data_IF_507716790121
#
_entry.id   IF_507716790121
#
_cell.length_a   1.000
_cell.length_b   1.000
_cell.length_c   1.000
_cell.angle_alpha   90.00
_cell.angle_beta   90.00
_cell.angle_gamma   90.00
#
_symmetry.space_group_name_H-M   'P 1'
#
loop_
_entity.id
_entity.type
_entity.pdbx_description
1 polymer ?
#
# COMPACT_ATOMS: atom_id res chain seq x y z
N UNK A 1 -32.71 6.07 -47.45
CA UNK A 1 -31.52 7.25 -45.92
C UNK A 1 -32.13 8.75 -46.65
N UNK A 2 -32.39 9.85 -46.27
CA UNK A 2 -32.85 11.51 -46.05
C UNK A 2 -31.20 11.38 -46.89
N UNK A 3 -30.69 12.26 -47.94
CA UNK A 3 -29.75 12.94 -48.57
C UNK A 3 -29.19 13.74 -48.09
N UNK A 4 -27.79 13.78 -47.71
CA UNK A 4 -27.05 15.44 -46.95
C UNK A 4 -27.97 16.10 -46.33
N UNK A 5 -27.35 17.17 -46.02
CA UNK A 5 -27.93 18.22 -44.59
C UNK A 5 -29.17 18.48 -44.83
N UNK A 6 -30.40 17.76 -45.04
CA UNK A 6 -31.45 18.36 -45.94
C UNK A 6 -32.29 19.08 -44.78
N UNK A 7 -32.29 18.64 -43.20
CA UNK A 7 -32.32 19.91 -42.64
C UNK A 7 -32.25 20.64 -42.48
N UNK A 8 -30.92 21.56 -42.95
CA UNK A 8 -30.35 22.79 -42.86
C UNK A 8 -30.54 23.46 -43.82
N UNK A 9 -31.10 22.42 -45.25
CA UNK A 9 -31.14 22.97 -46.37
C UNK A 9 -32.59 23.53 -46.58
N UNK A 10 -33.27 22.98 -45.70
CA UNK A 10 -34.78 23.05 -45.45
C UNK A 10 -34.47 24.46 -44.46
N UNK A 11 -34.28 24.65 -43.83
CA UNK A 11 -34.02 25.60 -42.83
C UNK A 11 -34.12 27.13 -43.32
N UNK A 12 -32.68 26.81 -44.48
CA UNK A 12 -32.29 27.88 -45.55
C UNK A 12 -33.49 28.15 -46.09
N UNK A 13 -33.89 27.61 -46.75
CA UNK A 13 -34.81 27.52 -47.87
C UNK A 13 -36.28 27.93 -47.04
N UNK A 14 -37.13 28.00 -46.57
CA UNK A 14 -38.13 28.07 -46.05
C UNK A 14 -38.45 28.32 -44.08
N UNK A 15 -37.13 29.28 -43.69
CA UNK A 15 -36.87 29.31 -42.95
C UNK A 15 -37.11 28.56 -41.13
N UNK A 16 -36.86 28.90 -40.30
CA UNK A 16 -37.26 28.40 -39.16
C UNK A 16 -39.16 28.49 -39.06
N UNK A 17 -39.91 27.98 -38.13
CA UNK A 17 -41.10 28.09 -37.69
C UNK A 17 -40.89 29.29 -37.00
N UNK A 18 -41.92 30.23 -37.46
CA UNK A 18 -42.37 31.91 -37.14
C UNK A 18 -42.24 32.04 -35.73
N UNK A 19 -42.44 31.33 -34.20
CA UNK A 19 -42.67 31.32 -33.13
C UNK A 19 -41.96 30.49 -32.45
N UNK A 20 -40.18 30.15 -32.87
CA UNK A 20 -38.98 29.66 -32.64
C UNK A 20 -38.49 30.33 -31.88
N UNK A 21 -38.13 31.39 -32.03
CA UNK A 21 -37.20 32.49 -31.23
C UNK A 21 -37.62 32.87 -30.05
N UNK A 22 -38.98 33.41 -30.44
CA UNK A 22 -39.72 33.87 -29.00
C UNK A 22 -40.22 32.28 -28.18
N UNK A 23 -40.55 31.38 -28.48
CA UNK A 23 -40.21 29.95 -27.45
C UNK A 23 -39.07 29.92 -27.02
N UNK A 24 -38.11 29.94 -27.87
CA UNK A 24 -36.05 29.62 -26.99
C UNK A 24 -35.84 30.82 -25.92
N UNK A 25 -36.66 32.27 -26.43
CA UNK A 25 -36.20 32.82 -25.35
C UNK A 25 -36.71 32.63 -24.32
N UNK A 26 -38.55 32.28 -24.14
CA UNK A 26 -39.11 31.94 -23.35
C UNK A 26 -38.97 30.58 -22.73
N UNK A 27 -38.29 29.84 -23.42
CA UNK A 27 -37.37 28.46 -22.43
C UNK A 27 -36.18 28.86 -21.29
N UNK A 28 -35.31 29.53 -22.29
CA UNK A 28 -34.03 30.12 -21.59
C UNK A 28 -34.29 30.84 -20.21
N UNK A 29 -34.92 32.03 -20.33
CA UNK A 29 -35.54 32.86 -18.78
C UNK A 29 -36.28 31.72 -18.11
N UNK A 30 -36.78 30.53 -18.24
CA UNK A 30 -38.03 29.91 -17.26
C UNK A 30 -36.71 28.77 -16.62
N UNK A 31 -35.22 28.45 -17.57
CA UNK A 31 -34.84 27.87 -17.39
C UNK A 31 -34.30 27.91 -15.83
N UNK A 32 -33.37 29.25 -15.11
CA UNK A 32 -33.58 29.41 -13.82
C UNK A 32 -34.34 28.99 -12.86
N UNK A 33 -35.75 29.40 -13.26
CA UNK A 33 -36.67 29.18 -12.05
C UNK A 33 -37.01 27.31 -12.21
N UNK A 34 -37.24 26.63 -13.47
CA UNK A 34 -36.85 25.33 -13.26
C UNK A 34 -35.76 24.61 -12.77
N UNK A 35 -34.70 25.44 -12.65
CA UNK A 35 -33.85 24.93 -11.97
C UNK A 35 -34.13 25.00 -10.73
N UNK A 36 -33.95 25.86 -9.80
CA UNK A 36 -34.13 26.24 -8.64
C UNK A 36 -35.86 25.07 -7.76
N UNK A 37 -36.55 25.18 -8.57
CA UNK A 37 -37.25 24.34 -8.63
C UNK A 37 -37.04 23.14 -8.60
N UNK A 38 -36.81 22.13 -9.54
CA UNK A 38 -36.28 20.65 -9.42
C UNK A 38 -35.59 20.48 -8.64
N UNK A 39 -34.47 21.36 -7.64
CA UNK A 39 -33.59 21.31 -6.80
C UNK A 39 -34.42 21.32 -5.63
N UNK A 40 -35.33 21.67 -5.50
CA UNK A 40 -36.58 21.80 -4.28
C UNK A 40 -37.22 20.44 -3.98
N UNK A 41 -37.36 20.18 -5.48
CA UNK A 41 -38.51 18.87 -5.28
C UNK A 41 -38.40 17.85 -6.06
N UNK A 42 -37.39 17.79 -6.46
CA UNK A 42 -36.58 16.62 -6.49
C UNK A 42 -35.97 15.37 -5.36
N UNK A 43 -36.77 14.46 -5.30
CA UNK A 43 -36.13 13.41 -4.13
C UNK A 43 -35.75 12.10 -4.95
N UNK A 44 -35.26 11.66 -3.87
CA UNK A 44 -34.02 10.39 -3.60
C UNK A 44 -32.93 10.61 -4.91
N UNK A 45 -32.92 8.90 -5.21
CA UNK A 45 -31.82 9.16 -6.46
C UNK A 45 -31.56 10.31 -6.95
N UNK A 46 -32.73 10.92 -7.82
CA UNK A 46 -33.03 12.01 -8.50
C UNK A 46 -32.35 13.43 -8.15
N UNK A 47 -33.08 13.36 -6.55
CA UNK A 47 -32.07 15.00 -6.64
C UNK A 47 -30.64 14.74 -6.05
N UNK A 48 -29.83 13.62 -5.94
CA UNK A 48 -28.92 13.46 -5.91
C UNK A 48 -27.78 13.88 -6.95
N UNK A 49 -28.14 12.62 -8.23
CA UNK A 49 -27.67 13.47 -9.08
C UNK A 49 -27.38 14.60 -9.78
N UNK A 50 -28.83 15.51 -10.02
CA UNK A 50 -29.00 17.13 -10.40
C UNK A 50 -28.00 17.37 -9.38
N UNK A 51 -28.04 16.92 -7.76
CA UNK A 51 -26.95 17.79 -7.37
C UNK A 51 -25.64 17.64 -7.88
N UNK A 52 -25.25 16.87 -7.95
CA UNK A 52 -23.70 15.91 -8.48
C UNK A 52 -23.75 16.82 -9.95
N UNK A 53 -24.44 16.99 -10.82
CA UNK A 53 -24.32 17.41 -12.26
C UNK A 53 -24.04 19.21 -11.80
N UNK A 54 -24.75 19.85 -10.56
CA UNK A 54 -24.85 21.19 -10.28
C UNK A 54 -23.33 21.31 -9.45
N UNK A 55 -22.75 20.32 -9.20
CA UNK A 55 -21.41 20.79 -8.70
C UNK A 55 -20.35 20.71 -9.81
N UNK A 56 -20.75 19.64 -10.08
CA UNK A 56 -19.83 19.40 -11.50
C UNK A 56 -19.90 21.08 -12.18
N UNK A 57 -20.68 21.71 -12.53
CA UNK A 57 -21.06 22.50 -13.70
C UNK A 57 -20.52 23.72 -12.88
N UNK A 58 -20.80 23.92 -10.92
CA UNK A 58 -20.00 24.77 -10.67
C UNK A 58 -18.41 24.98 -10.94
N UNK A 59 -17.91 23.92 -10.48
CA UNK A 59 -16.51 23.84 -10.47
C UNK A 59 -16.08 24.07 -11.99
N UNK A 60 -16.72 23.27 -13.09
CA UNK A 60 -16.27 23.74 -14.36
C UNK A 60 -16.19 25.36 -14.91
N UNK A 61 -17.45 25.79 -14.51
CA UNK A 61 -17.37 27.43 -14.60
C UNK A 61 -15.94 28.10 -13.76
N UNK A 62 -15.92 28.34 -12.80
CA UNK A 62 -14.83 28.45 -11.85
C UNK A 62 -13.95 28.39 -12.30
N UNK A 63 -13.26 26.94 -12.63
CA UNK A 63 -11.84 26.96 -13.57
C UNK A 63 -11.75 27.53 -14.75
N UNK A 64 -13.29 28.09 -15.67
CA UNK A 64 -12.95 28.73 -16.61
C UNK A 64 -12.78 30.22 -16.53
N UNK A 65 -13.15 30.52 -15.77
CA UNK A 65 -13.19 31.90 -15.11
C UNK A 65 -12.15 31.99 -14.47
N UNK A 66 -11.11 31.19 -13.44
CA UNK A 66 -9.90 31.40 -12.90
C UNK A 66 -8.77 31.21 -14.20
N UNK A 67 -9.21 30.25 -15.27
CA UNK A 67 -7.88 30.22 -16.59
C UNK A 67 -8.33 31.63 -17.37
N UNK A 68 -9.36 32.25 -17.50
CA UNK A 68 -9.67 33.76 -18.08
C UNK A 68 -9.05 34.84 -16.96
N UNK A 69 -8.94 34.93 -16.00
CA UNK A 69 -8.48 35.48 -15.41
C UNK A 69 -6.80 35.65 -14.97
N UNK A 70 -6.53 34.43 -14.85
CA UNK A 70 -4.81 34.53 -15.09
C UNK A 70 -4.56 34.38 -16.32
N UNK A 71 -4.72 34.31 -17.74
CA UNK A 71 -4.51 34.79 -19.20
C UNK A 71 -4.39 35.91 -19.07
N UNK A 72 -5.37 36.87 -18.55
CA UNK A 72 -5.48 38.39 -18.56
C UNK A 72 -4.42 38.94 -17.50
N UNK A 73 -4.24 38.36 -16.47
CA UNK A 73 -3.25 39.16 -15.23
C UNK A 73 -1.47 38.63 -16.20
N UNK A 74 -1.15 38.99 -16.98
CA UNK A 74 0.28 38.70 -17.39
C UNK A 74 0.85 38.46 -15.77
N UNK A 75 0.85 36.68 -15.49
CA UNK A 75 1.73 36.53 -14.17
C UNK A 75 3.40 36.45 -15.05
N UNK A 76 3.82 37.49 -14.30
CA UNK A 76 5.56 37.35 -15.08
C UNK A 76 5.95 36.10 -15.03
N UNK A 77 6.98 35.85 -15.73
CA UNK A 77 7.56 34.67 -16.10
C UNK A 77 7.42 33.50 -15.35
N UNK A 78 7.48 32.00 -15.40
CA UNK A 78 7.05 31.17 -14.09
C UNK A 78 8.24 31.39 -13.36
N UNK A 79 7.49 31.39 -11.86
CA UNK A 79 8.56 31.68 -10.76
C UNK A 79 9.96 31.01 -11.29
N UNK A 80 10.77 32.12 -11.04
CA UNK A 80 12.32 31.99 -11.23
C UNK A 80 12.68 30.54 -10.91
N UNK A 81 13.20 29.10 -11.28
CA UNK A 81 13.42 28.15 -10.79
C UNK A 81 14.69 28.45 -9.54
N UNK A 82 14.21 28.21 -8.53
CA UNK A 82 14.88 28.53 -7.40
C UNK A 82 16.26 29.17 -7.81
N UNK A 83 16.99 30.12 -7.20
CA UNK A 83 17.99 30.91 -7.24
C UNK A 83 19.42 30.45 -7.56
N UNK A 84 19.73 29.04 -7.13
CA UNK A 84 20.40 27.94 -7.76
C UNK A 84 19.60 27.35 -8.96
N UNK A 85 20.10 27.85 -9.96
CA UNK A 85 19.95 26.73 -11.32
C UNK A 85 20.25 25.18 -10.60
N UNK A 86 18.54 24.68 -10.86
CA UNK A 86 19.69 23.04 -11.09
C UNK A 86 19.96 22.47 -12.28
N UNK A 87 20.63 22.06 -12.61
CA UNK A 87 20.19 20.90 -14.01
C UNK A 87 19.30 19.78 -13.80
N UNK A 88 18.65 19.99 -15.22
CA UNK A 88 17.73 19.15 -15.63
C UNK A 88 17.32 17.62 -15.15
N UNK A 89 18.27 17.03 -14.91
CA UNK A 89 17.92 15.68 -14.02
C UNK A 89 17.86 15.64 -12.42
N UNK A 90 17.84 17.03 -12.26
CA UNK A 90 17.67 17.37 -10.68
C UNK A 90 16.41 17.78 -10.32
N UNK A 91 15.81 18.78 -11.41
CA UNK A 91 14.70 19.58 -10.92
C UNK A 91 13.70 18.46 -10.66
N UNK A 92 13.57 17.16 -10.35
CA UNK A 92 12.61 16.23 -9.93
C UNK A 92 12.75 15.67 -9.17
N UNK A 93 13.97 15.88 -8.47
CA UNK A 93 14.43 15.21 -7.61
C UNK A 93 15.19 15.61 -6.11
N UNK A 94 14.56 17.16 -6.02
CA UNK A 94 15.52 18.50 -4.97
C UNK A 94 14.19 18.17 -3.84
N UNK A 95 14.50 17.42 -2.77
CA UNK A 95 14.26 18.31 -1.30
C UNK A 95 15.54 18.84 -0.79
N UNK A 96 15.67 19.92 -1.28
CA UNK A 96 16.10 21.03 -0.59
C UNK A 96 16.09 22.15 0.49
N UNK A 97 16.94 21.98 1.25
CA UNK A 97 17.43 22.64 2.62
C UNK A 97 17.00 22.01 4.28
N UNK A 98 17.98 21.55 4.83
CA UNK A 98 17.88 21.42 6.10
C UNK A 98 19.44 21.01 6.47
N UNK A 99 20.52 21.89 6.57
CA UNK A 99 21.79 21.97 7.14
C UNK A 99 21.58 21.36 8.70
N UNK A 100 20.50 22.27 9.72
CA UNK A 100 20.29 22.26 10.48
C UNK A 100 19.75 20.86 11.13
N UNK A 101 18.80 19.67 10.41
CA UNK A 101 18.38 18.74 10.85
C UNK A 101 19.53 17.51 10.34
N UNK A 102 20.80 17.78 9.87
CA UNK A 102 21.47 16.97 10.04
C UNK A 102 22.08 16.17 10.95
N UNK A 103 21.79 16.81 12.58
CA UNK A 103 22.11 16.41 14.13
C UNK A 103 21.30 15.67 14.38
N UNK A 104 19.66 15.72 14.26
CA UNK A 104 18.69 15.12 14.72
C UNK A 104 18.47 14.11 13.67
N UNK A 105 18.71 13.93 12.72
CA UNK A 105 19.01 12.80 11.33
C UNK A 105 19.93 11.95 11.94
N UNK A 106 20.85 12.29 13.01
CA UNK A 106 21.87 10.63 13.53
C UNK A 106 20.93 9.76 14.20
N UNK A 107 19.98 10.17 14.69
CA UNK A 107 19.28 8.97 15.79
C UNK A 107 17.87 9.14 15.17
N UNK A 108 17.58 9.47 13.85
CA UNK A 108 16.52 9.30 13.09
C UNK A 108 17.29 8.22 11.87
N UNK A 109 18.71 8.50 11.57
CA UNK A 109 18.98 7.57 10.55
C UNK A 109 19.50 6.21 11.19
N UNK A 110 19.33 5.94 12.70
CA UNK A 110 19.44 4.94 13.12
C UNK A 110 17.95 4.01 13.08
N UNK A 111 17.17 5.13 13.54
CA UNK A 111 15.18 4.05 13.52
C UNK A 111 15.29 4.21 11.66
N UNK A 112 15.35 4.90 11.02
CA UNK A 112 15.41 4.69 9.97
C UNK A 112 15.88 3.30 8.78
N UNK A 113 17.59 3.18 9.25
CA UNK A 113 17.83 2.34 8.88
C UNK A 113 16.90 0.76 8.65
N UNK A 114 16.16 0.69 9.41
CA UNK A 114 14.95 -0.54 9.42
C UNK A 114 13.67 0.00 8.48
N UNK A 115 13.37 1.11 8.81
CA UNK A 115 12.25 1.68 7.95
C UNK A 115 12.44 1.57 6.69
N UNK A 116 13.80 2.20 6.25
CA UNK A 116 14.39 2.08 4.85
C UNK A 116 14.15 0.65 4.12
N UNK A 117 14.07 -0.47 4.60
CA UNK A 117 13.86 -1.73 3.90
C UNK A 117 12.06 -2.14 4.79
N UNK A 118 11.41 -1.33 4.88
CA UNK A 118 10.32 -1.46 4.99
C UNK A 118 9.42 -1.84 4.04
N UNK A 119 8.28 -2.88 4.05
CA UNK A 119 7.70 -2.75 2.91
C UNK A 119 6.25 -1.77 3.12
N UNK A 120 5.89 -1.30 2.32
CA UNK A 120 4.67 0.02 2.25
C UNK A 120 3.58 -0.79 2.98
N UNK A 121 3.41 -1.65 3.26
CA UNK A 121 2.28 -2.25 4.28
C UNK A 121 2.60 -2.83 5.36
N UNK A 122 3.46 -2.73 6.25
CA UNK A 122 4.62 -3.60 7.57
C UNK A 122 2.88 -4.15 8.52
N UNK A 123 2.09 -3.59 8.51
CA UNK A 123 1.03 -3.91 9.40
C UNK A 123 -0.54 -3.92 8.78
N UNK A 124 -1.04 -5.22 8.72
CA UNK A 124 -1.96 -5.42 8.28
C UNK A 124 -3.30 -6.11 9.32
N UNK A 125 -4.41 -5.51 8.94
CA UNK A 125 -5.64 -6.10 9.70
C UNK A 125 -5.23 -7.63 9.58
N UNK A 126 -5.67 -8.31 11.14
CA UNK A 126 -5.37 -9.94 11.36
C UNK A 126 -6.91 -10.44 10.48
N UNK A 127 -6.64 -11.46 10.04
CA UNK A 127 -8.19 -11.97 9.13
C UNK A 127 -8.09 -13.16 10.70
N UNK A 128 -9.27 -13.71 10.76
CA UNK A 128 -9.68 -14.62 11.78
C UNK A 128 -9.62 -16.25 10.98
N UNK A 129 -9.37 -17.22 11.62
CA UNK A 129 -9.27 -18.05 10.79
C UNK A 129 -10.63 -18.75 10.22
N UNK A 130 -12.24 -18.58 10.93
CA UNK A 130 -13.28 -18.56 10.44
C UNK A 130 -13.22 -17.86 9.38
N UNK A 131 -13.05 -16.30 9.15
CA UNK A 131 -13.05 -15.65 7.88
C UNK A 131 -12.57 -16.65 6.79
N UNK A 132 -11.38 -16.69 6.85
CA UNK A 132 -10.73 -17.94 5.86
C UNK A 132 -11.23 -18.89 5.69
N UNK A 133 -11.95 -19.88 6.60
CA UNK A 133 -12.20 -21.33 6.35
C UNK A 133 -13.63 -21.61 6.62
N UNK A 134 -14.49 -21.82 5.50
CA UNK A 134 -15.62 -22.28 5.44
C UNK A 134 -15.58 -24.07 5.99
N UNK A 135 -16.30 -24.02 6.49
CA UNK A 135 -16.52 -25.38 6.85
C UNK A 135 -17.54 -26.34 5.81
N UNK A 136 -17.00 -27.13 5.20
CA UNK A 136 -17.61 -28.25 4.11
C UNK A 136 -17.99 -29.81 5.21
N UNK A 137 -19.25 -29.78 4.84
CA UNK A 137 -20.26 -30.87 5.98
C UNK A 137 -20.31 -32.06 4.56
N UNK A 138 -20.10 -33.14 5.19
CA UNK A 138 -19.91 -34.50 4.10
C UNK A 138 -20.83 -35.47 5.02
N UNK A 139 -21.55 -36.56 4.09
CA UNK A 139 -22.65 -37.44 4.21
C UNK A 139 -23.50 -37.21 3.73
N UNK A 140 -24.19 -38.63 3.47
CA UNK A 140 -25.51 -38.82 2.35
C UNK A 140 -26.92 -37.94 3.16
N UNK A 141 -27.21 -38.54 4.44
CA UNK A 141 -28.12 -38.21 5.24
C UNK A 141 -28.40 -36.78 6.10
N UNK A 142 -27.13 -37.00 6.95
CA UNK A 142 -27.49 -36.05 8.17
C UNK A 142 -26.19 -34.86 8.29
N UNK A 143 -25.02 -34.94 7.09
CA UNK A 143 -23.75 -34.15 6.68
C UNK A 143 -23.08 -34.16 8.17
N UNK A 144 -22.55 -35.14 9.05
CA UNK A 144 -22.49 -34.89 10.12
C UNK A 144 -20.86 -34.54 10.48
N UNK A 145 -20.14 -34.87 8.96
CA UNK A 145 -18.74 -35.14 9.03
C UNK A 145 -18.33 -33.86 8.30
N UNK A 146 -17.41 -32.84 9.38
CA UNK A 146 -17.09 -31.28 9.16
C UNK A 146 -15.47 -31.53 9.12
N UNK A 147 -14.69 -32.09 8.36
CA UNK A 147 -13.37 -32.53 8.80
C UNK A 147 -13.08 -31.18 7.28
N UNK A 148 -13.57 -31.22 6.26
CA UNK A 148 -13.26 -30.43 5.18
C UNK A 148 -13.06 -28.85 5.55
N UNK A 149 -12.31 -27.95 5.03
CA UNK A 149 -12.62 -26.88 4.90
C UNK A 149 -12.48 -26.19 3.45
N UNK A 150 -12.94 -25.50 3.40
CA UNK A 150 -12.76 -24.44 1.61
C UNK A 150 -12.22 -23.22 2.29
N UNK A 151 -11.47 -22.48 1.61
CA UNK A 151 -11.14 -21.35 1.57
C UNK A 151 -11.48 -20.27 0.23
N UNK A 152 -12.21 -19.54 1.35
CA UNK A 152 -12.75 -18.51 0.49
C UNK A 152 -12.30 -17.42 0.28
N UNK A 153 -10.96 -16.93 0.53
CA UNK A 153 -10.02 -15.95 -0.01
C UNK A 153 -9.25 -16.13 -1.37
N UNK A 154 -9.18 -15.06 -2.48
CA UNK A 154 -8.24 -15.79 -2.91
C UNK A 154 -7.13 -16.14 -2.78
N UNK A 155 -6.63 -17.44 -3.67
CA UNK A 155 -4.94 -18.02 -3.79
C UNK A 155 -4.53 -18.23 -5.35
N UNK A 156 -3.17 -18.22 -5.06
CA UNK A 156 -2.42 -18.77 -6.26
C UNK A 156 -1.67 -20.20 -5.66
N UNK A 157 -2.16 -20.60 -7.46
CA UNK A 157 -1.68 -22.19 -7.44
C UNK A 157 -0.94 -21.79 -8.23
N UNK A 158 0.35 -23.20 -8.01
CA UNK A 158 1.47 -23.48 -9.38
C UNK A 158 1.03 -23.96 -10.38
N UNK A 159 1.55 -23.94 -11.35
CA UNK A 159 0.84 -24.36 -12.67
C UNK A 159 0.82 -25.85 -12.72
N UNK A 160 1.70 -26.39 -11.67
CA UNK A 160 1.59 -28.03 -11.94
C UNK A 160 1.22 -28.91 -10.84
N UNK A 161 -0.28 -27.94 -10.60
CA UNK A 161 -1.62 -28.35 -9.48
C UNK A 161 -2.40 -28.96 -9.77
N UNK A 162 -1.77 -30.36 -9.57
CA UNK A 162 -2.95 -31.60 -9.67
C UNK A 162 -3.84 -30.97 -8.40
N UNK A 163 -5.10 -31.49 -8.25
CA UNK A 163 -6.22 -31.91 -6.80
C UNK A 163 -5.55 -33.40 -6.56
N UNK A 164 -5.64 -33.40 -5.20
CA UNK A 164 -5.27 -34.70 -4.46
C UNK A 164 -6.81 -35.31 -4.76
N UNK A 165 -6.87 -36.43 -4.37
CA UNK A 165 -8.28 -37.26 -4.21
C UNK A 165 -8.93 -36.84 -2.97
N UNK A 166 -10.40 -36.79 -3.44
CA UNK A 166 -11.30 -36.25 -2.57
C UNK A 166 -11.42 -36.60 -1.14
N UNK A 167 -10.93 -38.32 -1.01
CA UNK A 167 -11.00 -38.51 0.42
C UNK A 167 -9.71 -38.21 1.26
N UNK A 168 -8.42 -37.24 0.71
CA UNK A 168 -7.09 -36.85 1.42
C UNK A 168 -7.58 -35.70 0.91
N UNK A 169 -8.08 -34.50 0.64
CA UNK A 169 -8.17 -33.40 0.72
C UNK A 169 -8.97 -32.94 1.81
N UNK A 170 -8.31 -32.11 2.32
CA UNK A 170 -8.84 -31.49 3.57
C UNK A 170 -9.26 -30.19 3.60
N UNK A 171 -8.33 -29.30 2.55
CA UNK A 171 -8.06 -27.70 2.52
C UNK A 171 -8.70 -27.64 0.62
N UNK A 172 -9.59 -27.22 0.74
CA UNK A 172 -10.47 -27.12 -0.79
C UNK A 172 -9.80 -25.75 -1.16
N UNK A 173 -8.89 -25.50 -2.12
CA UNK A 173 -8.70 -24.42 -3.24
C UNK A 173 -9.98 -24.31 -4.36
N UNK A 174 -10.63 -23.84 -4.20
CA UNK A 174 -12.04 -23.25 -5.40
C UNK A 174 -11.36 -22.95 -6.62
N UNK A 175 -11.71 -23.50 -7.87
CA UNK A 175 -10.94 -22.94 -9.03
C UNK A 175 -11.08 -21.46 -9.35
N UNK A 176 -12.71 -20.98 -9.22
CA UNK A 176 -12.62 -19.49 -9.25
C UNK A 176 -12.16 -18.42 -8.71
N UNK A 177 -11.37 -18.64 -7.25
CA UNK A 177 -10.28 -18.23 -6.35
C UNK A 177 -9.27 -18.25 -7.01
N UNK A 178 -8.78 -18.69 -8.05
CA UNK A 178 -7.63 -19.23 -8.32
C UNK A 178 -6.69 -17.62 -9.34
N UNK A 179 -6.30 -17.38 -8.78
CA UNK A 179 -5.33 -16.14 -9.99
C UNK A 179 -3.76 -16.85 -10.43
N UNK A 180 -3.46 -16.86 -11.59
CA UNK A 180 -2.09 -16.85 -12.31
C UNK A 180 -1.87 -15.32 -12.13
N UNK A 181 -2.35 -14.23 -12.90
CA UNK A 181 -1.38 -12.59 -12.95
C UNK A 181 -2.05 -11.85 -11.87
N UNK A 182 -1.51 -11.16 -11.48
CA UNK A 182 -1.36 -9.35 -10.75
C UNK A 182 -1.49 -8.51 -11.29
N UNK A 183 -2.03 -7.33 -11.33
CA UNK A 183 -2.07 -6.41 -11.85
C UNK A 183 -1.14 -5.69 -10.66
N UNK A 184 0.06 -5.29 -11.12
CA UNK A 184 1.98 -4.70 -10.78
C UNK A 184 1.79 -3.51 -10.85
N UNK A 185 2.06 -2.47 -10.09
CA UNK A 185 2.53 -0.75 -10.47
C UNK A 185 3.74 -0.81 -9.93
N UNK A 186 4.68 -0.45 -10.31
CA UNK A 186 6.11 0.45 -10.34
C UNK A 186 5.89 1.94 -10.20
N UNK A 187 6.24 2.11 -8.73
CA UNK A 187 6.26 3.44 -8.66
C UNK A 187 6.94 4.39 -9.34
N UNK A 188 8.38 4.46 -9.50
CA UNK A 188 9.01 5.21 -10.68
C UNK A 188 8.35 5.67 -12.20
N UNK A 189 7.92 4.72 -12.66
CA UNK A 189 7.53 4.78 -13.85
C UNK A 189 5.96 5.13 -14.13
N UNK A 190 5.25 5.27 -12.78
CA UNK A 190 3.86 5.06 -12.79
C UNK A 190 3.18 4.32 -13.90
N UNK A 191 4.02 3.11 -14.20
CA UNK A 191 3.24 2.07 -15.43
C UNK A 191 3.02 1.07 -14.35
N UNK A 192 1.51 0.72 -15.03
CA UNK A 192 0.74 -0.74 -14.34
C UNK A 192 0.95 -1.63 -15.18
N UNK A 193 1.15 -2.98 -14.85
CA UNK A 193 1.59 -4.37 -15.90
C UNK A 193 0.62 -5.36 -15.04
N UNK A 194 0.23 -5.96 -15.97
CA UNK A 194 -0.36 -6.86 -15.56
C UNK A 194 0.60 -8.59 -15.87
N UNK A 195 1.44 -8.54 -14.81
CA UNK A 195 2.47 -9.61 -14.50
C UNK A 195 1.99 -11.44 -14.16
N UNK A 196 2.61 -12.41 -14.89
CA UNK A 196 2.31 -13.37 -13.93
C UNK A 196 3.16 -13.55 -12.52
N UNK A 197 2.27 -14.09 -11.64
CA UNK A 197 2.37 -14.60 -10.17
C UNK A 197 3.54 -16.07 -10.29
N UNK A 198 4.29 -15.61 -9.89
CA UNK A 198 5.66 -17.29 -9.61
C UNK A 198 5.34 -17.93 -8.50
N UNK A 199 5.48 -17.21 -7.38
CA UNK A 199 5.39 -17.92 -6.10
C UNK A 199 4.56 -16.72 -4.51
N UNK A 200 4.14 -17.59 -3.90
CA UNK A 200 3.78 -16.73 -2.96
C UNK A 200 5.15 -16.92 -1.85
N UNK A 201 5.86 -15.69 -1.12
CA UNK A 201 6.91 -15.70 -0.39
C UNK A 201 5.99 -15.73 0.89
N UNK A 202 5.43 -14.68 1.35
CA UNK A 202 4.95 -14.21 2.83
C UNK A 202 3.91 -13.90 3.01
N UNK A 203 2.99 -14.54 3.39
CA UNK A 203 1.47 -13.83 4.27
C UNK A 203 2.00 -13.55 5.58
N UNK A 204 1.61 -12.09 5.60
CA UNK A 204 1.81 -11.91 7.00
C UNK A 204 1.23 -12.09 8.60
N UNK A 205 0.05 -12.82 7.86
CA UNK A 205 -0.88 -13.10 8.98
C UNK A 205 -0.69 -14.66 9.67
N UNK A 206 -0.32 -15.92 8.88
CA UNK A 206 -0.10 -17.20 9.18
C UNK A 206 0.94 -17.96 7.79
N UNK A 207 2.18 -18.25 8.60
CA UNK A 207 2.91 -19.18 7.49
C UNK A 207 2.09 -20.36 6.71
N UNK A 208 1.34 -21.10 7.39
CA UNK A 208 0.22 -21.98 6.46
C UNK A 208 -0.55 -21.35 5.84
N UNK A 209 -0.77 -19.88 5.47
CA UNK A 209 -1.52 -18.73 4.28
C UNK A 209 -0.44 -19.05 2.93
N UNK A 210 1.00 -19.14 3.75
CA UNK A 210 2.23 -19.04 2.84
C UNK A 210 1.96 -20.47 1.55
N UNK A 211 1.85 -21.37 1.97
CA UNK A 211 2.25 -22.80 1.93
C UNK A 211 0.64 -22.98 1.17
N UNK A 212 -0.78 -22.16 1.38
CA UNK A 212 -1.79 -22.51 1.00
C UNK A 212 -1.92 -21.80 -0.14
N UNK A 213 -1.13 -20.58 -0.55
CA UNK A 213 -1.56 -19.74 -1.66
C UNK A 213 -2.02 -18.93 -1.84
N UNK A 214 -2.69 -18.31 -0.03
CA UNK A 214 -3.37 -16.91 -0.15
C UNK A 214 -3.05 -16.11 -0.30
N UNK A 215 -3.85 -15.04 -0.88
CA UNK A 215 -3.64 -13.81 -1.90
C UNK A 215 -4.09 -13.18 -0.62
N UNK A 216 -4.19 -12.24 0.23
CA UNK A 216 -4.27 -11.33 1.53
C UNK A 216 -3.98 -10.13 1.02
N UNK A 217 -4.46 -8.80 1.28
CA UNK A 217 -3.85 -7.63 1.14
C UNK A 217 -2.17 -7.87 2.26
N UNK A 218 -1.18 -7.31 2.10
CA UNK A 218 0.46 -6.89 2.36
C UNK A 218 0.46 -9.15 2.16
N UNK A 219 0.24 -9.44 1.49
CA UNK A 219 0.90 -11.23 0.77
C UNK A 219 2.02 -10.08 0.03
N UNK A 220 2.99 -11.00 0.18
CA UNK A 220 4.55 -10.90 -0.72
C UNK A 220 4.86 -11.70 -1.45
N UNK A 221 4.34 -11.49 -2.70
CA UNK A 221 4.47 -12.42 -3.81
C UNK A 221 5.79 -12.36 -5.13
N UNK A 222 5.88 -12.94 -5.50
CA UNK A 222 7.03 -12.97 -6.54
C UNK A 222 6.26 -12.98 -7.95
N UNK A 223 6.81 -12.01 -8.86
CA UNK A 223 6.26 -11.81 -10.40
C UNK A 223 7.16 -11.83 -10.95
N UNK A 224 6.82 -12.50 -11.95
CA UNK A 224 7.74 -12.18 -13.78
C UNK A 224 7.72 -11.32 -14.00
N UNK A 225 8.86 -10.50 -13.95
CA UNK A 225 9.40 -8.93 -14.40
C UNK A 225 9.91 -8.97 -15.90
N UNK A 226 10.07 -10.32 -16.90
CA UNK A 226 10.63 -9.95 -18.16
C UNK A 226 10.14 -8.90 -18.74
N UNK A 227 8.83 -8.20 -18.70
CA UNK A 227 8.17 -7.75 -19.47
C UNK A 227 8.49 -5.96 -19.42
N UNK A 228 8.80 -5.94 -18.08
CA UNK A 228 9.53 -4.80 -17.56
C UNK A 228 10.89 -4.62 -18.10
N UNK A 229 12.23 -5.25 -18.29
CA UNK A 229 13.02 -5.24 -18.97
C UNK A 229 14.32 -4.97 -18.48
N UNK A 230 14.02 -4.81 -16.67
CA UNK A 230 14.70 -4.79 -15.82
C UNK A 230 16.22 -5.22 -15.96
N UNK A 231 17.09 -4.92 -16.10
CA UNK A 231 18.75 -5.18 -16.29
C UNK A 231 19.26 -4.91 -15.15
N UNK A 232 20.30 -6.30 -14.26
CA UNK A 232 20.94 -5.89 -13.14
C UNK A 232 22.34 -5.24 -13.61
N UNK A 233 23.24 -4.37 -13.07
CA UNK A 233 24.69 -3.95 -13.38
C UNK A 233 25.86 -4.85 -14.37
N UNK A 234 25.35 -5.83 -13.60
CA UNK A 234 26.03 -7.55 -14.55
C UNK A 234 25.55 -7.62 -15.77
N UNK A 235 24.59 -6.83 -16.19
CA UNK A 235 23.96 -7.54 -18.22
C UNK A 235 23.02 -8.41 -17.81
N UNK A 236 22.99 -8.98 -16.30
CA UNK A 236 21.99 -10.27 -16.33
C UNK A 236 20.23 -9.47 -16.25
N UNK A 237 19.32 -10.03 -17.05
CA UNK A 237 17.90 -9.85 -16.91
C UNK A 237 17.09 -10.67 -15.88
N UNK A 238 16.96 -9.52 -14.98
CA UNK A 238 15.86 -10.16 -13.98
C UNK A 238 14.16 -10.42 -14.62
N UNK A 239 13.93 -12.03 -14.00
CA UNK A 239 12.97 -12.28 -14.43
C UNK A 239 12.14 -12.45 -12.93
N UNK A 240 12.44 -11.95 -12.24
CA UNK A 240 11.61 -12.13 -10.80
C UNK A 240 11.57 -11.15 -9.31
N UNK A 241 10.57 -10.23 -9.41
CA UNK A 241 10.79 -9.45 -8.33
C UNK A 241 9.59 -9.99 -7.25
N UNK A 242 10.21 -9.12 -5.76
CA UNK A 242 8.89 -9.23 -4.98
C UNK A 242 7.70 -8.25 -5.19
N UNK A 243 6.55 -7.94 -4.94
CA UNK A 243 5.58 -7.54 -4.97
C UNK A 243 4.49 -7.36 -4.00
N UNK A 244 4.38 -6.55 -3.09
CA UNK A 244 3.61 -6.74 -1.69
C UNK A 244 2.22 -6.26 -2.31
N UNK A 245 0.41 -7.26 -2.48
CA UNK A 245 -0.32 -6.89 -2.69
C UNK A 245 -0.80 -5.96 -1.38
N UNK A 246 -1.70 -4.90 -2.36
CA UNK A 246 -1.99 -3.42 -1.70
C UNK A 246 -3.74 -3.81 -0.98
N UNK A 247 -4.49 -4.56 -2.22
CA UNK A 247 -5.97 -4.05 -1.97
C UNK A 247 -6.40 -5.43 -1.50
N UNK A 248 -7.80 -5.52 -1.14
CA UNK A 248 -8.15 -6.84 -0.34
C UNK A 248 -9.03 -7.61 -1.74
N UNK A 249 -8.34 -8.68 -2.36
CA UNK A 249 -8.74 -9.16 -3.73
C UNK A 249 -10.08 -9.92 -3.77
N UNK A 250 -10.41 -10.02 -2.16
CA UNK A 250 -12.12 -10.56 -2.55
C UNK A 250 -13.20 -10.01 -2.77
N UNK A 251 -12.80 -8.42 -2.15
CA UNK A 251 -13.92 -7.95 -2.51
C UNK A 251 -14.24 -6.85 -3.99
N UNK A 252 -12.64 -7.43 -4.64
CA UNK A 252 -12.92 -6.48 -6.11
C UNK A 252 -12.57 -7.52 -7.72
N UNK A 253 -12.42 -8.87 -6.82
CA UNK A 253 -12.00 -9.62 -7.88
C UNK A 253 -10.61 -9.41 -8.86
N UNK A 254 -9.70 -8.51 -8.47
CA UNK A 254 -8.47 -7.94 -9.13
C UNK A 254 -7.49 -8.08 -7.98
N UNK A 255 -6.49 -9.05 -8.23
CA UNK A 255 -4.68 -8.81 -7.73
C UNK A 255 -3.90 -7.72 -7.85
N UNK A 256 -4.39 -6.70 -7.07
CA UNK A 256 -3.34 -4.97 -7.40
C UNK A 256 -1.93 -5.56 -6.45
N UNK A 257 -0.72 -5.39 -6.67
CA UNK A 257 0.21 -5.68 -6.09
C UNK A 257 1.44 -4.52 -6.57
N UNK A 258 2.43 -3.97 -5.50
CA UNK A 258 2.97 -2.48 -5.83
C UNK A 258 4.75 -3.30 -5.33
N UNK A 259 5.27 -2.87 -6.64
CA UNK A 259 6.97 -3.47 -6.27
C UNK A 259 7.58 -2.48 -5.49
N UNK A 260 8.01 -3.19 -4.23
CA UNK A 260 9.10 -2.16 -3.59
C UNK A 260 10.30 -1.75 -4.35
N UNK A 261 10.72 -0.83 -4.22
CA UNK A 261 11.99 -0.03 -4.66
C UNK A 261 12.77 -0.49 -4.59
N UNK A 262 13.27 -0.94 -3.18
CA UNK A 262 14.72 -1.58 -2.35
C UNK A 262 14.31 -2.89 -2.89
N UNK A 263 15.43 -3.57 -3.03
CA UNK A 263 15.21 -5.80 -2.65
C UNK A 263 15.01 -5.23 -1.34
N UNK A 264 13.91 -6.08 -0.42
CA UNK A 264 13.47 -6.67 0.71
C UNK A 264 14.49 -7.86 0.67
N UNK A 265 15.73 -7.27 1.90
CA UNK A 265 16.69 -8.24 1.72
C UNK A 265 15.97 -8.68 3.04
N UNK A 266 15.58 -10.39 2.25
CA UNK A 266 14.96 -11.06 3.37
C UNK A 266 16.06 -11.34 4.70
N UNK A 267 15.67 -10.94 5.91
CA UNK A 267 16.40 -11.09 7.28
C UNK A 267 16.27 -12.46 6.74
N UNK A 268 17.48 -13.16 7.36
CA UNK A 268 17.86 -14.60 7.28
C UNK A 268 17.55 -14.64 8.30
N UNK A 269 16.90 -15.56 9.16
CA UNK A 269 17.41 -15.47 10.49
C UNK A 269 18.96 -15.99 10.99
N UNK A 270 19.04 -16.20 12.17
CA UNK A 270 20.29 -15.65 12.80
C UNK A 270 20.58 -17.51 13.45
N UNK A 271 20.73 -18.49 12.23
CA UNK A 271 21.31 -19.83 12.30
C UNK A 271 21.65 -20.10 11.39
N UNK A 272 23.21 -20.15 11.06
CA UNK A 272 24.48 -21.40 12.07
C UNK A 272 25.80 -20.16 11.38
N UNK A 273 26.09 -19.32 12.47
CA UNK A 273 27.83 -20.02 12.13
C UNK A 273 28.79 -20.97 13.10
N UNK A 274 28.57 -22.14 12.46
CA UNK A 274 29.50 -22.41 12.66
C UNK A 274 30.60 -22.35 11.96
N UNK A 275 32.13 -22.89 12.87
CA UNK A 275 33.31 -22.43 12.04
C UNK A 275 33.67 -23.40 11.80
N UNK A 276 33.77 -24.05 10.39
CA UNK A 276 34.83 -25.33 9.53
C UNK A 276 36.20 -24.64 9.58
N UNK A 277 36.66 -25.37 10.33
CA UNK A 277 38.22 -24.93 10.01
C UNK A 277 38.51 -26.01 8.52
N UNK A 278 39.11 -25.44 7.65
CA UNK A 278 39.26 -26.29 6.28
C UNK A 278 41.04 -26.08 6.96
N UNK A 279 41.23 -27.58 7.26
CA UNK A 279 43.06 -27.86 6.54
C UNK A 279 43.18 -27.91 5.62
N UNK A 280 44.41 -27.54 5.19
CA UNK A 280 45.28 -27.20 4.34
C UNK A 280 46.62 -27.84 4.64
N UNK A 281 47.23 -29.26 4.01
CA UNK A 281 48.20 -30.15 4.18
C UNK A 281 49.50 -29.86 3.88
N UNK A 282 49.97 -30.12 4.96
CA UNK A 282 51.62 -30.14 5.31
C UNK A 282 52.68 -30.36 3.82
N UNK A 283 53.21 -29.83 3.98
CA UNK A 283 54.87 -30.43 3.20
C UNK A 283 55.88 -29.62 3.68
N UNK A 284 57.41 -30.00 4.14
CA UNK A 284 58.70 -29.77 3.95
C UNK A 284 59.04 -28.83 5.38
N UNK A 285 59.77 -29.73 6.79
CA UNK A 285 60.96 -29.58 6.70
C UNK A 285 61.77 -28.87 7.35
N UNK A 286 62.66 -29.81 8.02
CA UNK A 286 63.82 -28.94 9.06
C UNK A 286 63.61 -28.49 10.65
N UNK A 287 64.36 -29.53 11.30
CA UNK A 287 64.99 -29.26 12.27
C UNK A 287 64.91 -28.74 13.51
N UNK A 288 64.39 -29.13 15.15
CA UNK A 288 65.73 -28.89 16.31
C UNK A 288 64.96 -28.11 17.10
N UNK A 289 65.35 -28.68 18.45
CA UNK A 289 64.36 -28.21 19.22
C UNK A 289 64.92 -27.26 20.70
N UNK A 290 64.08 -27.09 21.72
CA UNK A 290 64.39 -27.40 23.06
C UNK A 290 63.37 -27.07 23.86
N UNK A 291 62.63 -28.59 24.59
CA UNK A 291 62.72 -28.06 26.28
C UNK A 291 62.12 -26.81 27.03
N UNK A 292 61.37 -27.10 27.62
CA UNK A 292 60.90 -26.90 29.33
C UNK A 292 59.73 -26.78 29.82
N UNK A 293 59.21 -28.13 30.26
CA UNK A 293 58.77 -28.71 31.38
C UNK A 293 58.03 -27.13 32.65
N UNK A 294 57.11 -27.78 33.23
CA UNK A 294 56.19 -26.88 34.86
C UNK A 294 55.18 -25.95 34.03
N UNK A 295 54.31 -25.93 35.41
CA UNK A 295 53.26 -27.53 36.34
C UNK A 295 52.45 -26.86 36.78
N UNK A 296 51.31 -27.31 36.95
CA UNK A 296 50.31 -27.46 37.81
C UNK A 296 50.20 -25.84 38.98
N UNK A 297 48.94 -25.71 38.85
CA UNK A 297 48.05 -25.78 40.18
C UNK A 297 46.16 -25.43 40.05
N UNK A 298 45.46 -25.67 40.71
CA UNK A 298 44.40 -25.67 41.13
C UNK A 298 43.88 -24.73 41.98
N UNK A 299 42.54 -23.99 42.03
CA UNK A 299 41.59 -24.32 42.47
C UNK A 299 40.58 -22.96 42.52
N UNK A 300 38.97 -23.73 42.93
CA UNK A 300 37.87 -22.73 42.77
C UNK A 300 37.90 -22.57 44.96
N UNK A 301 37.41 -21.66 44.94
CA UNK A 301 35.83 -21.72 45.42
C UNK A 301 34.63 -20.45 45.60
N UNK A 302 33.51 -21.04 45.94
CA UNK A 302 31.92 -20.93 46.05
C UNK A 302 31.53 -20.00 47.35
N UNK A 303 30.28 -19.13 46.90
CA UNK A 303 29.38 -18.75 47.88
C UNK A 303 29.60 -17.59 48.49
N UNK A 304 28.33 -16.80 49.04
CA UNK A 304 27.38 -16.39 50.38
C UNK A 304 26.68 -15.40 49.91
N UNK A 305 25.42 -15.72 50.38
CA UNK A 305 23.98 -14.78 50.51
C UNK A 305 24.51 -13.92 52.05
N UNK A 306 23.63 -12.54 51.81
CA UNK A 306 23.03 -12.20 53.11
C UNK A 306 21.85 -10.99 52.95
N UNK A 307 21.03 -10.63 53.79
CA UNK A 307 19.70 -10.48 53.62
C UNK A 307 19.51 -8.99 54.16
N UNK A 308 17.87 -8.85 54.41
CA UNK A 308 17.32 -7.86 54.78
C UNK A 308 17.29 -6.33 54.50
N UNK A 309 16.60 -4.98 54.53
CA UNK A 309 14.94 -5.07 54.89
C UNK A 309 14.52 -3.75 55.04
N UNK A 310 13.52 -2.99 54.83
CA UNK A 310 12.54 -2.24 54.96
C UNK A 310 12.51 -0.44 55.46
N UNK A 311 11.08 -0.16 54.58
CA UNK A 311 10.75 1.16 55.11
C UNK A 311 11.27 2.87 54.14
N UNK A 312 9.96 3.37 53.53
CA UNK A 312 10.55 5.00 53.71
C UNK A 312 9.57 5.61 53.12
N UNK A 313 8.48 6.19 52.99
CA UNK A 313 7.12 7.46 52.62
C UNK A 313 6.89 7.75 53.76
N UNK A 314 6.86 9.63 53.64
CA UNK A 314 6.06 10.20 52.78
C UNK A 314 6.73 12.00 52.63
N UNK A 315 5.84 12.84 52.59
CA UNK A 315 6.01 14.15 52.34
C UNK A 315 5.95 15.07 50.92
N UNK A 316 5.33 15.74 50.77
CA UNK A 316 4.40 16.93 51.04
C UNK A 316 4.94 18.06 51.15
N UNK A 317 4.66 19.24 50.25
CA UNK A 317 4.88 20.18 50.84
C UNK A 317 4.12 21.37 49.11
N UNK A 318 2.86 21.63 48.93
CA UNK A 318 2.15 22.83 49.52
C UNK A 318 2.65 23.98 49.37
N UNK A 319 2.37 24.83 48.28
CA UNK A 319 1.76 26.77 48.56
C UNK A 319 0.23 26.33 47.50
N UNK A 320 -0.17 27.42 48.60
CA UNK A 320 -1.45 28.03 48.65
C UNK A 320 -1.67 29.24 47.66
N UNK A 321 -2.61 29.43 47.10
CA UNK A 321 -2.98 31.17 47.40
C UNK A 321 -4.39 31.14 46.34
N UNK A 322 -5.47 31.38 46.91
CA UNK A 322 -6.71 31.50 46.46
C UNK A 322 -6.96 33.19 46.06
N UNK A 323 -7.80 33.22 45.05
CA UNK A 323 -8.60 34.43 44.57
C UNK A 323 -9.72 34.38 44.04
N UNK A 324 -10.35 34.94 44.80
CA UNK A 324 -12.32 35.11 44.37
C UNK A 324 -12.64 35.40 43.36
N UNK A 325 -14.02 35.48 43.16
CA UNK A 325 -15.03 35.68 41.92
C UNK A 325 -15.41 37.17 41.97
N UNK A 326 -15.88 37.99 41.53
CA UNK A 326 -17.06 37.70 41.22
C UNK A 326 -18.26 37.69 39.83
N UNK A 327 -19.57 37.04 39.61
CA UNK A 327 -20.50 37.31 38.60
C UNK A 327 -20.84 38.74 38.23
N UNK A 328 -20.97 39.43 37.40
CA UNK A 328 -22.21 40.41 36.86
C UNK A 328 -22.10 40.87 35.81
N UNK A 329 -22.62 40.78 34.37
CA UNK A 329 -23.87 41.96 33.96
C UNK A 329 -24.53 41.00 33.21
N UNK A 330 -25.99 41.25 33.13
CA UNK A 330 -27.44 41.15 32.87
C UNK A 330 -27.33 42.63 31.86
N UNK A 331 -28.10 42.42 30.99
CA UNK A 331 -29.10 43.49 29.78
C UNK A 331 -28.02 44.46 29.09
N UNK A 332 -28.30 44.34 27.50
CA UNK A 332 -29.26 44.25 27.32
C UNK A 332 -29.99 43.97 25.85
#
# INVERSE_FOLDING_TARGET
>A
MPQNEYIERWTKQHGKRLDHDERVRKREARQAHQQSKDAQNLRGLRAKLYQQKRHAEKIQMRKRIKAQEEKNVKSSAPSEPSKTPLPQYLLDRSEATNAKALSSAIKDKRAEKAAKFAVPLPKVKGISEEEMFKVVNTGKKTHKKSWKRMITKPTFVGNDFTRRPVKYERFIRPMGLRYKKANVTHPEMAVTVQLPILSVKKNPQNPLYTQLGVLTKGTVIEVNVSELGIVTAGGKVAWGKYAQVTNTPENDGCVNAYVPIRPVLSAKSPLTAMPVSSSFNHLDAEERPLDTIYVLDFCFPTLSMFTDGVFGVPYCLSHISQKSIPNDIRHQ
#
